data_IF_292185158797
#
_entry.id   IF_292185158797
#
_cell.length_a   1.000
_cell.length_b   1.000
_cell.length_c   1.000
_cell.angle_alpha   90.00
_cell.angle_beta   90.00
_cell.angle_gamma   90.00
#
_symmetry.space_group_name_H-M   'P 1'
#
loop_
_entity.id
_entity.type
_entity.pdbx_description
1 polymer ?
#
# COMPACT_ATOMS: atom_id res chain seq x y z
N UNK A 1 19.93 -22.29 11.92
CA UNK A 1 19.05 -22.00 13.13
C UNK A 1 18.24 -20.06 12.74
N UNK A 2 19.14 -19.74 11.33
CA UNK A 2 18.80 -18.16 11.18
C UNK A 2 17.45 -18.21 10.56
N UNK A 3 17.13 -19.35 9.33
CA UNK A 3 16.51 -19.19 8.53
C UNK A 3 14.91 -19.18 8.84
N UNK A 4 14.73 -19.97 9.92
CA UNK A 4 13.12 -20.18 10.70
C UNK A 4 12.40 -18.62 11.56
N UNK A 5 13.75 -17.92 11.77
CA UNK A 5 12.99 -16.34 12.41
C UNK A 5 12.73 -15.78 11.02
N UNK A 6 13.39 -15.49 9.88
CA UNK A 6 13.57 -14.72 9.02
C UNK A 6 12.19 -14.72 8.42
N UNK A 7 11.66 -15.68 8.16
CA UNK A 7 10.32 -16.55 7.65
C UNK A 7 9.17 -16.10 8.02
N UNK A 8 9.12 -16.50 9.54
CA UNK A 8 8.26 -16.25 10.41
C UNK A 8 8.09 -14.86 10.62
N UNK A 9 9.00 -13.77 10.63
CA UNK A 9 9.06 -12.48 10.50
C UNK A 9 8.69 -11.58 9.30
N UNK A 10 8.68 -11.98 8.55
CA UNK A 10 8.40 -11.45 7.42
C UNK A 10 7.19 -12.07 7.04
N UNK A 11 6.29 -13.51 7.39
CA UNK A 11 5.05 -13.67 7.82
C UNK A 11 4.27 -12.53 8.88
N UNK A 12 4.95 -12.44 9.73
CA UNK A 12 4.28 -11.95 10.76
C UNK A 12 3.81 -10.16 10.49
N UNK A 13 4.97 -9.80 10.53
CA UNK A 13 4.74 -8.09 9.87
C UNK A 13 4.32 -7.92 8.53
N UNK A 14 4.38 -8.45 7.45
CA UNK A 14 3.99 -8.42 6.60
C UNK A 14 2.29 -9.02 6.69
N UNK A 15 1.62 -9.79 7.47
CA UNK A 15 0.34 -9.80 7.93
C UNK A 15 -0.01 -8.66 8.78
N UNK A 16 0.96 -8.12 9.71
CA UNK A 16 0.62 -6.79 10.09
C UNK A 16 0.24 -5.84 9.74
N UNK A 17 1.17 -5.45 8.37
CA UNK A 17 1.09 -4.60 7.43
C UNK A 17 -0.29 -4.63 6.72
N UNK A 18 -0.10 -5.82 5.70
CA UNK A 18 -1.58 -6.25 5.01
C UNK A 18 -2.66 -5.94 5.62
N UNK A 19 -2.84 -6.38 6.93
CA UNK A 19 -4.02 -5.69 7.65
C UNK A 19 -4.28 -4.78 7.84
N UNK A 20 -3.31 -3.51 8.01
CA UNK A 20 -3.49 -2.28 7.76
C UNK A 20 -3.97 -1.80 6.82
N UNK A 21 -3.20 -2.38 5.66
CA UNK A 21 -3.42 -1.59 5.11
C UNK A 21 -4.94 -1.87 4.11
N UNK A 22 -5.03 -3.16 4.35
CA UNK A 22 -6.57 -4.10 4.13
C UNK A 22 -7.78 -3.03 4.71
N UNK A 23 -7.90 -2.93 6.18
CA UNK A 23 -8.54 -1.96 6.84
C UNK A 23 -8.68 -0.59 6.07
N UNK A 24 -7.30 0.06 5.84
CA UNK A 24 -7.37 0.81 5.33
C UNK A 24 -8.07 1.23 4.02
N UNK A 25 -7.73 0.24 2.99
CA UNK A 25 -9.17 0.17 1.91
C UNK A 25 -9.98 -0.05 1.68
N UNK A 26 -10.77 -0.83 3.14
CA UNK A 26 -12.05 -0.72 3.37
C UNK A 26 -12.85 0.22 3.81
N UNK A 27 -12.41 1.00 4.64
CA UNK A 27 -12.36 2.62 4.69
C UNK A 27 -12.38 3.33 4.12
N UNK A 28 -11.27 3.62 3.05
CA UNK A 28 -11.29 4.57 1.59
C UNK A 28 -12.75 4.05 1.27
N UNK A 29 -12.75 2.91 0.53
CA UNK A 29 -14.14 2.23 0.06
C UNK A 29 -15.25 2.63 0.32
N UNK A 30 -15.79 3.21 1.97
CA UNK A 30 -16.92 3.57 2.71
C UNK A 30 -16.77 5.29 2.52
N UNK A 31 -15.67 5.59 2.32
CA UNK A 31 -15.72 6.97 2.31
C UNK A 31 -16.05 7.79 0.81
N UNK A 32 -15.44 6.97 0.40
CA UNK A 32 -15.60 7.21 -1.04
C UNK A 32 -16.81 6.82 -1.76
N UNK A 33 -17.45 5.81 -1.27
CA UNK A 33 -19.19 5.62 -1.68
C UNK A 33 -19.96 5.92 -0.89
N UNK A 34 -20.00 7.15 0.10
CA UNK A 34 -20.86 7.93 0.93
C UNK A 34 -21.50 9.16 0.34
N UNK A 35 -20.68 9.60 -1.33
CA UNK A 35 -21.21 10.45 -1.89
C UNK A 35 -21.43 12.00 -1.43
N UNK A 36 -20.80 11.64 0.35
CA UNK A 36 -20.62 13.42 0.77
C UNK A 36 -19.44 14.45 0.81
N UNK A 37 -19.55 15.10 0.28
CA UNK A 37 -18.52 15.96 -0.17
C UNK A 37 -17.24 16.41 1.57
N UNK A 38 -17.90 16.60 2.71
CA UNK A 38 -17.04 16.25 3.90
C UNK A 38 -16.04 15.16 3.95
N UNK A 39 -16.47 14.08 3.51
CA UNK A 39 -15.91 12.78 3.91
C UNK A 39 -15.04 12.69 2.65
N UNK A 40 -15.22 12.98 1.77
CA UNK A 40 -14.46 12.65 0.59
C UNK A 40 -13.06 13.82 1.13
N UNK A 41 -13.20 15.11 1.81
CA UNK A 41 -11.69 15.64 2.21
C UNK A 41 -11.11 14.94 3.67
N UNK A 42 -11.98 14.20 4.05
CA UNK A 42 -11.26 13.01 5.45
C UNK A 42 -10.46 11.96 4.16
N UNK A 43 -11.18 11.45 3.05
CA UNK A 43 -10.03 10.43 2.22
C UNK A 43 -8.63 10.82 1.89
N UNK A 44 -8.95 12.56 1.45
CA UNK A 44 -6.96 12.82 1.81
C UNK A 44 -6.36 12.82 2.86
N UNK A 45 -6.91 12.96 4.11
CA UNK A 45 -6.08 13.07 5.00
C UNK A 45 -6.41 11.35 5.64
N UNK A 46 -7.02 10.64 5.15
CA UNK A 46 -6.15 9.17 5.37
C UNK A 46 -5.50 8.90 4.57
N UNK A 47 -6.10 8.68 3.50
CA UNK A 47 -4.43 8.47 2.11
C UNK A 47 -3.12 8.79 2.73
N UNK A 48 -2.89 10.03 2.97
CA UNK A 48 -1.92 10.57 3.73
C UNK A 48 -1.35 10.03 4.98
N UNK A 49 -2.15 9.57 6.18
CA UNK A 49 -1.64 8.99 7.19
C UNK A 49 -1.58 7.96 7.09
N UNK A 50 -1.96 6.93 6.07
CA UNK A 50 -1.48 5.55 5.40
C UNK A 50 -0.72 5.61 4.92
N UNK A 51 -0.20 6.25 3.91
CA UNK A 51 1.04 6.60 3.56
C UNK A 51 2.19 6.89 4.37
N UNK A 52 2.17 7.57 5.31
CA UNK A 52 2.97 7.85 6.49
C UNK A 52 3.39 6.84 7.40
N UNK A 53 1.97 5.64 7.74
CA UNK A 53 1.87 4.69 8.46
C UNK A 53 3.16 4.11 7.79
N UNK A 54 2.45 3.25 6.64
CA UNK A 54 3.35 2.22 6.06
C UNK A 54 4.53 2.45 5.84
N UNK A 55 5.17 3.71 5.82
CA UNK A 55 6.44 4.38 5.58
C UNK A 55 7.10 3.80 6.89
N UNK A 56 6.33 3.97 8.38
CA UNK A 56 6.87 4.07 9.41
C UNK A 56 6.71 2.41 10.03
N UNK A 57 6.15 1.49 9.59
CA UNK A 57 6.15 0.17 9.88
C UNK A 57 7.02 -0.75 8.85
N UNK A 58 6.91 0.19 7.50
CA UNK A 58 8.39 -0.87 6.99
C UNK A 58 10.12 -0.41 7.46
N UNK A 59 9.76 0.80 8.08
CA UNK A 59 11.30 1.58 8.47
C UNK A 59 11.22 0.56 10.20
N UNK A 60 10.26 0.63 10.59
CA UNK A 60 10.52 -0.09 12.14
C UNK A 60 11.10 -1.33 12.14
N UNK A 61 9.81 -2.56 11.43
CA UNK A 61 10.06 -3.57 10.89
C UNK A 61 11.44 -4.37 10.47
N UNK A 62 11.64 -2.88 9.32
CA UNK A 62 13.33 -3.44 8.75
C UNK A 62 14.40 -3.11 9.55
N UNK A 63 14.39 -2.34 10.28
CA UNK A 63 15.03 -1.68 11.57
C UNK A 63 15.38 -3.12 12.76
N UNK A 64 14.18 -3.62 13.49
CA UNK A 64 14.31 -4.58 14.16
C UNK A 64 15.19 -5.49 13.06
N UNK A 65 15.06 -6.16 12.18
CA UNK A 65 15.70 -6.97 11.58
C UNK A 65 17.20 -6.59 11.47
N UNK A 66 17.40 -5.60 10.96
CA UNK A 66 18.94 -5.33 11.09
C UNK A 66 19.28 -5.11 12.29
N UNK A 67 18.70 -5.36 13.48
CA UNK A 67 19.55 -5.24 14.88
C UNK A 67 19.44 -6.68 15.07
N UNK A 68 19.19 -7.68 14.22
CA UNK A 68 19.34 -9.42 14.57
C UNK A 68 21.16 -9.58 13.84
N UNK A 69 21.54 -8.01 13.34
CA UNK A 69 22.79 -9.09 12.61
C UNK A 69 24.02 -8.18 13.33
N UNK A 70 24.97 -8.50 13.95
CA UNK A 70 26.24 -8.28 14.31
C UNK A 70 26.61 -7.12 13.83
N UNK A 71 27.15 -6.35 14.60
CA UNK A 71 28.05 -4.86 14.09
C UNK A 71 28.86 -5.21 12.66
N UNK A 72 29.98 -6.14 13.06
CA UNK A 72 30.99 -6.93 11.96
C UNK A 72 30.15 -7.31 10.69
N UNK A 73 29.20 -8.04 10.63
CA UNK A 73 28.91 -8.72 9.54
C UNK A 73 28.40 -7.10 8.50
N UNK A 74 27.92 -6.36 9.17
CA UNK A 74 27.31 -5.10 8.35
C UNK A 74 25.90 -5.38 7.97
N UNK A 75 24.77 -4.52 7.64
CA UNK A 75 23.90 -4.78 6.72
C UNK A 75 23.61 -4.26 6.00
N UNK A 76 23.73 -4.69 4.45
CA UNK A 76 23.99 -4.55 3.28
C UNK A 76 22.70 -3.88 2.27
N UNK A 77 22.48 -2.60 1.71
CA UNK A 77 21.61 -2.24 0.79
C UNK A 77 20.38 -3.30 0.57
N UNK A 78 21.26 -4.15 -0.30
CA UNK A 78 20.44 -5.10 -1.04
C UNK A 78 19.58 -6.25 0.00
N UNK A 79 19.86 -6.47 1.11
CA UNK A 79 19.44 -7.07 2.44
C UNK A 79 18.22 -6.54 3.12
N UNK A 80 18.45 -5.32 3.22
CA UNK A 80 17.44 -4.57 4.06
C UNK A 80 16.74 -4.18 2.52
N UNK A 81 16.13 -4.15 1.32
CA UNK A 81 15.39 -3.64 0.59
C UNK A 81 15.00 -5.08 -0.01
N UNK A 82 15.22 -6.27 0.03
CA UNK A 82 14.79 -7.47 -0.58
C UNK A 82 13.83 -7.78 0.86
N UNK A 83 14.27 -7.54 2.22
CA UNK A 83 13.28 -7.90 3.33
C UNK A 83 11.92 -7.08 3.20
N UNK A 84 12.61 -5.53 2.80
CA UNK A 84 11.11 -4.52 2.52
C UNK A 84 10.08 -5.11 1.53
N UNK A 85 11.25 -5.54 0.09
CA UNK A 85 9.85 -6.34 -1.12
C UNK A 85 9.64 -7.57 -0.35
N UNK A 86 9.60 -8.25 0.64
CA UNK A 86 9.47 -9.99 1.00
C UNK A 86 8.04 -8.93 1.83
N UNK A 87 7.79 -7.88 2.76
CA UNK A 87 6.94 -7.46 3.64
C UNK A 87 5.53 -7.22 2.93
N UNK A 88 6.16 -6.43 1.82
CA UNK A 88 5.42 -5.59 0.94
C UNK A 88 4.56 -6.59 0.11
N UNK A 89 5.38 -7.87 -0.36
CA UNK A 89 4.41 -8.83 -1.26
C UNK A 89 3.85 -9.68 0.05
N UNK A 90 3.64 -9.60 1.11
CA UNK A 90 3.12 -10.70 2.13
C UNK A 90 2.02 -9.55 2.08
N UNK A 91 2.10 -8.66 2.61
CA UNK A 91 1.02 -7.43 2.52
C UNK A 91 -0.03 -7.15 1.36
N UNK A 92 0.28 -7.04 0.13
CA UNK A 92 0.01 -7.14 -0.51
C UNK A 92 -1.23 -8.26 -1.05
N UNK A 93 -0.43 -9.58 -0.99
CA UNK A 93 -1.57 -10.28 -0.84
C UNK A 93 -2.63 -10.60 -0.21
N UNK A 94 -2.47 -9.94 1.23
CA UNK A 94 -3.52 -10.20 1.76
C UNK A 94 -4.91 -8.69 1.69
N UNK A 95 -4.00 -7.48 1.05
CA UNK A 95 -4.83 -6.30 0.23
C UNK A 95 -6.06 -6.98 -1.16
N UNK A 96 -4.98 -7.68 -1.78
CA UNK A 96 -5.36 -8.02 -2.82
C UNK A 96 -6.71 -9.29 -2.52
N UNK A 97 -6.47 -10.55 -1.78
CA UNK A 97 -7.34 -11.64 -1.05
C UNK A 97 -8.54 -10.23 -0.72
N UNK A 98 -8.37 -9.49 0.23
CA UNK A 98 -9.26 -8.70 0.90
C UNK A 98 -10.49 -8.32 -0.47
N UNK A 99 -9.59 -7.30 -1.62
CA UNK A 99 -10.22 -6.54 -2.01
C UNK A 99 -11.19 -7.47 -3.40
N UNK A 100 -10.87 -8.84 -3.45
CA UNK A 100 -11.40 -9.68 -4.08
C UNK A 100 -13.16 -9.90 -3.56
N UNK A 101 -12.82 -10.04 -2.23
CA UNK A 101 -13.66 -10.87 -1.03
C UNK A 101 -14.56 -9.59 -1.64
N UNK A 102 -14.39 -8.00 -1.11
CA UNK A 102 -15.09 -7.03 -1.15
C UNK A 102 -15.38 -6.51 -2.61
N UNK A 103 -14.88 -6.91 -3.42
CA UNK A 103 -15.41 -5.87 -4.52
C UNK A 103 -16.43 -7.22 -5.86
N UNK A 104 -16.31 -8.59 -5.43
CA UNK A 104 -16.41 -9.45 -6.18
C UNK A 104 -17.50 -10.62 -5.34
N UNK A 105 -17.62 -10.60 -4.02
CA UNK A 105 -18.53 -11.01 -3.00
C UNK A 105 -19.77 -10.42 -2.44
N UNK A 106 -19.14 -9.24 -2.14
CA UNK A 106 -19.50 -8.41 -1.01
C UNK A 106 -20.68 -7.56 -1.55
N UNK A 107 -19.93 -6.61 -2.31
CA UNK A 107 -20.26 -5.37 -3.03
C UNK A 107 -20.75 -5.34 -4.37
N UNK A 108 -20.41 -6.38 -5.55
CA UNK A 108 -20.19 -6.62 -6.49
C UNK A 108 -19.33 -5.31 -7.54
N UNK A 109 -18.65 -6.02 -8.47
CA UNK A 109 -18.04 -3.89 -9.06
C UNK A 109 -18.56 -3.91 -9.85
N UNK A 110 -19.68 -3.98 -10.53
CA UNK A 110 -20.77 -3.18 -10.97
C UNK A 110 -21.86 -2.01 -10.17
N UNK A 111 -22.03 -2.57 -9.30
CA UNK A 111 -22.62 -2.02 -8.03
C UNK A 111 -21.74 -1.21 -7.52
N UNK A 112 -20.14 -1.17 -7.36
CA UNK A 112 -18.71 -0.78 -6.88
C UNK A 112 -18.94 0.97 -7.98
N UNK A 113 -18.54 0.43 -9.01
CA UNK A 113 -18.31 1.39 -10.22
C UNK A 113 -19.71 2.23 -10.19
N UNK A 114 -20.87 2.08 -10.45
CA UNK A 114 -22.00 2.67 -10.62
C UNK A 114 -22.09 3.72 -9.36
N UNK A 115 -21.71 3.23 -7.89
CA UNK A 115 -22.23 3.91 -6.77
C UNK A 115 -20.71 5.41 -6.87
N UNK A 116 -19.58 4.61 -7.29
CA UNK A 116 -18.31 5.48 -7.06
C UNK A 116 -18.58 6.73 -8.07
N UNK A 117 -19.26 6.65 -8.98
CA UNK A 117 -19.55 7.45 -10.25
C UNK A 117 -20.77 8.45 -9.87
N UNK A 118 -21.86 8.15 -9.30
CA UNK A 118 -22.90 8.79 -8.60
C UNK A 118 -22.29 9.62 -7.53
N UNK A 119 -21.32 8.89 -6.38
CA UNK A 119 -20.88 10.12 -5.21
C UNK A 119 -19.40 11.11 -6.29
N UNK A 120 -19.05 11.07 -7.04
CA UNK A 120 -18.40 11.64 -7.92
C UNK A 120 -18.99 12.51 -8.26
N UNK A 121 -19.87 12.21 -9.49
CA UNK A 121 -21.19 13.47 -9.58
C UNK A 121 -21.53 14.20 -8.38
N UNK A 122 -21.82 13.56 -7.19
CA UNK A 122 -22.18 14.39 -6.32
C UNK A 122 -21.73 15.55 -5.98
N UNK A 123 -20.39 15.03 -5.27
CA UNK A 123 -19.15 16.04 -5.05
C UNK A 123 -18.79 16.79 -6.30
N UNK A 124 -18.23 16.75 -7.46
CA UNK A 124 -18.24 17.58 -8.09
C UNK A 124 -19.64 18.71 -8.92
N UNK A 125 -20.94 18.29 -8.46
CA UNK A 125 -22.03 19.00 -8.45
C UNK A 125 -21.98 20.15 -7.27
N UNK A 126 -21.83 19.80 -5.84
CA UNK A 126 -21.25 20.79 -4.97
C UNK A 126 -20.20 21.14 -4.83
N UNK A 127 -19.09 20.89 -4.99
CA UNK A 127 -17.62 22.39 -5.57
C UNK A 127 -18.05 22.87 -6.70
N UNK A 128 -18.82 22.67 -7.33
CA UNK A 128 -19.21 24.30 -8.29
C UNK A 128 -17.84 23.73 -9.44
N UNK A 129 -18.13 22.60 -10.06
CA UNK A 129 -16.99 21.94 -10.91
C UNK A 129 -17.02 23.08 -12.36
N UNK A 130 -15.73 24.17 -12.47
CA UNK A 130 -15.88 24.48 -13.42
C UNK A 130 -15.88 24.47 -15.27
N UNK A 131 -16.75 24.52 -15.71
CA UNK A 131 -17.12 24.15 -17.20
C UNK A 131 -15.62 23.87 -17.81
N UNK A 132 -14.62 24.19 -17.43
CA UNK A 132 -13.20 23.94 -18.58
C UNK A 132 -12.99 22.19 -17.54
N UNK A 133 -13.32 21.67 -16.84
CA UNK A 133 -13.48 20.66 -16.52
C UNK A 133 -14.34 19.55 -16.56
N UNK A 134 -15.15 19.85 -17.73
CA UNK A 134 -16.38 19.11 -17.56
C UNK A 134 -16.38 18.05 -18.71
N UNK A 135 -15.18 18.20 -20.12
CA UNK A 135 -15.15 17.21 -20.74
C UNK A 135 -14.28 16.42 -20.55
N UNK A 136 -13.24 16.60 -19.39
CA UNK A 136 -12.16 15.63 -19.00
C UNK A 136 -12.68 14.49 -18.35
N UNK A 137 -13.81 15.20 -17.42
CA UNK A 137 -15.00 14.42 -16.68
C UNK A 137 -15.60 13.49 -17.25
N UNK A 138 -16.36 14.13 -18.76
CA UNK A 138 -17.31 13.46 -19.27
C UNK A 138 -16.10 11.56 -19.85
N UNK A 139 -15.17 12.52 -20.58
CA UNK A 139 -14.00 10.93 -21.25
C UNK A 139 -13.70 10.35 -19.87
N UNK A 140 -13.87 10.82 -19.04
CA UNK A 140 -13.25 9.32 -17.65
C UNK A 140 -14.59 9.05 -17.07
N UNK A 141 -15.54 9.66 -17.33
CA UNK A 141 -16.59 8.76 -16.92
C UNK A 141 -16.91 7.76 -17.92
N UNK A 142 -17.54 7.76 -18.98
CA UNK A 142 -17.44 7.30 -20.13
C UNK A 142 -16.75 5.92 -20.45
N UNK A 143 -14.85 6.23 -20.11
CA UNK A 143 -13.65 5.23 -19.79
C UNK A 143 -14.17 4.21 -19.19
N UNK A 144 -14.54 4.55 -17.28
CA UNK A 144 -14.99 4.24 -16.96
C UNK A 144 -16.68 3.01 -16.50
N UNK A 145 -17.23 3.37 -17.78
CA UNK A 145 -18.36 2.78 -17.81
C UNK A 145 -18.39 1.85 -18.85
N UNK A 146 -17.43 1.91 -20.32
CA UNK A 146 -16.96 0.73 -20.68
C UNK A 146 -15.57 -0.02 -20.59
N UNK A 147 -15.08 0.30 -19.45
CA UNK A 147 -14.41 -0.54 -18.67
C UNK A 147 -14.40 -2.16 -18.65
N UNK A 148 -14.14 -3.23 -18.67
CA UNK A 148 -14.46 -4.36 -18.48
C UNK A 148 -14.12 -4.72 -17.03
N UNK A 149 -15.35 -5.54 -16.64
CA UNK A 149 -15.38 -5.87 -15.21
C UNK A 149 -13.98 -6.51 -15.29
N UNK A 150 -13.01 -6.37 -14.19
CA UNK A 150 -11.60 -6.48 -13.91
C UNK A 150 -12.00 -8.54 -13.26
N UNK A 151 -10.66 -9.40 -13.67
CA UNK A 151 -11.30 -10.77 -12.82
C UNK A 151 -10.56 -10.67 -12.01
N UNK A 152 -11.22 -11.81 -10.68
CA UNK A 152 -10.76 -11.76 -9.37
C UNK A 152 -8.65 -12.01 -9.63
N UNK A 153 -8.23 -12.47 -10.60
CA UNK A 153 -7.18 -12.34 -10.51
C UNK A 153 -6.15 -11.34 -10.77
N UNK A 154 -7.23 -10.17 -11.61
CA UNK A 154 -6.71 -8.92 -12.32
C UNK A 154 -6.65 -8.18 -10.78
N UNK A 155 -8.13 -7.74 -10.13
CA UNK A 155 -8.08 -7.51 -8.62
C UNK A 155 -7.41 -7.55 -7.99
N UNK A 156 -6.77 -8.78 -7.60
CA UNK A 156 -5.80 -9.23 -6.72
C UNK A 156 -4.83 -8.88 -6.96
N UNK A 157 -4.20 -9.01 -8.59
CA UNK A 157 -2.76 -8.35 -8.75
C UNK A 157 -2.66 -7.06 -8.05
N UNK A 158 -3.64 -6.27 -8.55
CA UNK A 158 -4.19 -5.11 -7.86
C UNK A 158 -3.69 -4.62 -6.81
N UNK A 159 -4.05 -5.41 -5.89
CA UNK A 159 -3.91 -5.28 -4.35
C UNK A 159 -2.19 -5.46 -4.45
N UNK A 160 -1.18 -6.48 -4.64
CA UNK A 160 -0.06 -6.76 -4.81
C UNK A 160 0.89 -6.07 -5.40
N UNK A 161 0.43 -5.59 -6.96
CA UNK A 161 1.30 -4.38 -7.28
C UNK A 161 1.63 -3.12 -6.59
N UNK A 162 -0.16 -2.40 -6.46
CA UNK A 162 0.26 -1.45 -5.39
C UNK A 162 0.70 -1.48 -4.10
N UNK A 163 1.04 -2.72 -3.40
CA UNK A 163 1.47 -2.39 -2.23
C UNK A 163 3.15 -2.60 -2.29
N UNK A 164 3.69 -3.55 -3.68
CA UNK A 164 4.88 -3.99 -4.20
C UNK A 164 5.81 -2.20 -4.36
N UNK A 165 4.84 -1.56 -5.18
CA UNK A 165 5.10 -0.12 -5.92
C UNK A 165 5.89 0.62 -4.80
N UNK A 166 4.77 0.91 -3.48
CA UNK A 166 5.10 1.62 -2.23
C UNK A 166 6.35 1.16 -1.84
N UNK A 167 6.34 -0.40 -1.47
CA UNK A 167 7.83 -0.75 -0.91
C UNK A 167 8.54 -0.64 -1.69
N UNK A 168 8.36 -0.65 -2.84
CA UNK A 168 9.70 -0.20 -3.78
C UNK A 168 10.23 1.04 -3.52
N UNK A 169 9.28 2.12 -3.94
CA UNK A 169 9.35 3.40 -3.13
C UNK A 169 10.19 3.82 -2.03
N UNK A 170 9.55 3.26 -0.76
CA UNK A 170 9.85 3.30 0.48
C UNK A 170 11.21 2.67 0.58
N UNK A 171 10.94 1.24 0.22
CA UNK A 171 12.47 0.68 0.49
C UNK A 171 13.76 1.04 -0.34
N UNK A 172 13.89 2.26 -1.07
CA UNK A 172 15.31 2.78 -1.17
C UNK A 172 15.35 3.61 -0.68
N UNK A 173 14.17 4.33 0.29
CA UNK A 173 14.94 5.40 0.99
C UNK A 173 15.30 4.41 2.24
N UNK A 174 14.91 3.78 2.97
CA UNK A 174 14.90 3.01 3.88
C UNK A 174 15.94 2.34 4.04
N UNK A 175 16.65 1.26 2.58
CA UNK A 175 17.44 0.68 3.16
C UNK A 175 18.76 1.39 2.72
N UNK A 176 18.23 2.48 2.24
CA UNK A 176 19.54 3.98 2.38
C UNK A 176 20.16 4.06 3.54
N UNK A 177 18.90 4.66 3.98
CA UNK A 177 19.17 5.12 5.37
C UNK A 177 19.66 3.86 6.62
N UNK A 178 19.27 2.37 6.69
CA UNK A 178 19.40 1.51 7.46
C UNK A 178 20.79 0.90 7.35
N UNK A 179 20.92 0.90 5.93
CA UNK A 179 22.52 0.54 5.08
C UNK A 179 23.63 0.53 6.31
N UNK A 180 24.63 -0.42 6.24
CA UNK A 180 25.70 -0.40 7.20
C UNK A 180 26.92 -1.40 6.45
N UNK A 181 28.21 -1.01 6.17
CA UNK A 181 29.15 -1.50 6.21
C UNK A 181 29.59 -2.31 6.83
N UNK A 182 29.95 -3.87 6.83
CA UNK A 182 30.97 -4.18 7.52
C UNK A 182 32.11 -3.60 8.26
N UNK A 183 32.25 -3.72 8.96
CA UNK A 183 33.37 -3.16 10.10
C UNK A 183 34.43 -4.45 10.24
N UNK A 184 35.26 -3.93 9.34
CA UNK A 184 36.09 -5.23 8.87
C UNK A 184 37.57 -5.34 9.83
N UNK A 185 37.77 -4.29 10.69
CA UNK A 185 38.37 -4.37 11.56
C UNK A 185 37.98 -3.24 12.93
N UNK A 186 38.48 -3.04 13.94
CA UNK A 186 39.04 -2.46 15.28
C UNK A 186 40.42 -2.11 14.80
N UNK A 187 41.26 -1.28 14.60
CA UNK A 187 42.47 -1.44 14.81
C UNK A 187 42.70 -1.60 16.41
N UNK A 188 43.29 -2.62 16.75
CA UNK A 188 44.65 -2.16 18.09
C UNK A 188 45.38 -1.18 17.83
N UNK A 189 45.10 0.50 17.64
CA UNK A 189 45.91 0.97 18.07
C UNK A 189 46.62 1.05 19.76
N UNK A 190 47.72 0.27 19.35
CA UNK A 190 48.77 0.35 20.83
C UNK A 190 48.99 1.82 20.73
#
# INVERSE_FOLDING_TARGET
MENRNFWNDVAKYGAVLGGVLALSMLFESYLSLSGRAGLMMLMVVEWLLVVVVHYLLLHRYTRRYRESFPVEEGFPFGRAYGYIMLLSLCAGAIVGVVQVVYLHMIVGYEAYTAQLMASMQSYLSTMGANASMEPMLAEAFSQMQTAATPSVLQTAWGGIFNSLFFGAVFGLIIAGVLSRQPQLFDKEEE
#
